data_IF_065797270973
#
_entry.id   IF_065797270973
#
_cell.length_a   1.000
_cell.length_b   1.000
_cell.length_c   1.000
_cell.angle_alpha   90.00
_cell.angle_beta   90.00
_cell.angle_gamma   90.00
#
_symmetry.space_group_name_H-M   'P 1'
#
loop_
_entity.id
_entity.type
_entity.pdbx_description
1 polymer ?
#
# COMPACT_ATOMS: atom_id res chain seq x y z
N UNK A 1 13.19 13.94 -8.86
CA UNK A 1 12.90 14.60 -10.13
C UNK A 1 11.66 15.24 -10.23
N UNK A 2 11.39 16.31 -10.50
CA UNK A 2 10.10 16.99 -10.69
C UNK A 2 8.96 16.97 -11.32
N UNK A 3 9.86 16.78 -12.61
CA UNK A 3 8.88 16.34 -14.20
C UNK A 3 8.84 15.21 -14.58
N UNK A 4 9.65 13.92 -13.71
CA UNK A 4 9.52 12.62 -14.01
C UNK A 4 8.02 12.29 -14.56
N UNK A 5 7.79 11.55 -15.48
CA UNK A 5 6.19 11.08 -15.97
C UNK A 5 6.02 9.94 -15.93
N UNK A 6 7.17 9.18 -16.55
CA UNK A 6 7.55 7.76 -17.21
C UNK A 6 8.58 6.88 -16.45
N UNK A 7 8.47 6.20 -15.45
CA UNK A 7 9.40 5.15 -15.17
C UNK A 7 9.50 3.97 -16.07
N UNK A 8 10.70 4.06 -16.96
CA UNK A 8 10.80 3.29 -18.11
C UNK A 8 10.84 1.32 -17.51
N UNK A 9 10.76 0.38 -18.00
CA UNK A 9 10.78 -0.37 -18.22
C UNK A 9 11.80 -1.11 -17.14
N UNK A 10 12.23 -1.80 -15.89
CA UNK A 10 13.23 -2.08 -15.49
C UNK A 10 14.38 -1.29 -15.18
N UNK A 11 13.98 0.40 -15.11
CA UNK A 11 14.61 1.32 -14.22
C UNK A 11 14.94 1.24 -13.15
N UNK A 12 14.65 0.97 -12.30
CA UNK A 12 15.38 0.51 -11.02
C UNK A 12 14.96 -1.00 -10.63
N UNK A 13 15.25 -1.85 -11.34
CA UNK A 13 15.28 -3.08 -11.12
C UNK A 13 16.35 -3.80 -10.39
N UNK A 14 16.15 -4.54 -9.19
CA UNK A 14 17.20 -4.74 -8.30
C UNK A 14 17.63 -3.73 -7.42
N UNK A 15 17.44 -2.28 -7.73
CA UNK A 15 17.56 -1.31 -6.68
C UNK A 15 17.20 -1.87 -5.22
N UNK A 16 17.85 -2.79 -4.60
CA UNK A 16 17.38 -2.68 -3.61
C UNK A 16 17.56 -1.92 -2.04
N UNK A 17 19.10 -1.00 -2.31
CA UNK A 17 19.11 -0.18 -1.29
C UNK A 17 18.35 1.18 -1.69
N UNK A 18 17.11 1.68 -2.93
CA UNK A 18 16.44 2.25 -3.22
C UNK A 18 15.45 2.46 -1.78
N UNK A 19 15.73 3.34 -1.01
CA UNK A 19 14.21 3.67 0.17
C UNK A 19 13.30 4.91 -0.18
N UNK A 20 13.49 5.44 -1.20
CA UNK A 20 12.79 6.41 -1.86
C UNK A 20 12.65 7.04 -3.05
N UNK A 21 11.53 7.31 -3.45
CA UNK A 21 11.86 8.46 -5.05
C UNK A 21 10.64 9.38 -4.83
N UNK A 22 11.31 10.54 -5.23
CA UNK A 22 10.72 11.72 -4.99
C UNK A 22 10.32 11.97 -6.48
N UNK A 23 9.07 11.64 -6.97
CA UNK A 23 8.72 12.39 -8.21
C UNK A 23 6.97 11.97 -8.20
N UNK A 24 6.31 13.57 -7.74
CA UNK A 24 4.71 13.51 -7.77
C UNK A 24 4.19 13.58 -8.96
N UNK A 25 4.54 13.56 -10.38
CA UNK A 25 4.32 13.75 -11.79
C UNK A 25 4.21 12.36 -12.13
N UNK A 26 4.69 11.61 -11.48
CA UNK A 26 4.95 10.11 -12.78
C UNK A 26 3.04 9.50 -13.05
N UNK A 27 2.78 9.59 -14.55
CA UNK A 27 1.71 8.97 -14.77
C UNK A 27 1.99 7.36 -15.16
N UNK A 28 3.12 7.17 -15.56
CA UNK A 28 3.07 5.83 -16.16
C UNK A 28 4.37 4.93 -14.92
N UNK A 29 4.29 3.86 -15.12
CA UNK A 29 4.83 2.63 -14.37
C UNK A 29 5.51 1.15 -15.28
N UNK A 30 6.28 1.14 -16.11
CA UNK A 30 6.25 0.03 -16.95
C UNK A 30 6.55 -1.28 -16.66
N UNK A 31 6.84 -1.84 -17.19
CA UNK A 31 7.32 -3.63 -16.41
C UNK A 31 8.45 -3.73 -15.89
N UNK A 32 8.36 -4.11 -14.67
CA UNK A 32 9.52 -4.39 -13.78
C UNK A 32 10.55 -3.14 -13.32
N UNK A 33 9.98 -2.01 -13.16
CA UNK A 33 10.47 -1.17 -13.30
C UNK A 33 10.90 -0.43 -11.60
N UNK A 34 10.59 -1.22 -10.72
CA UNK A 34 10.77 -1.35 -9.60
C UNK A 34 11.27 -2.65 -9.28
N UNK A 35 11.00 -3.74 -10.10
CA UNK A 35 11.12 -5.27 -9.51
C UNK A 35 13.01 -5.76 -8.74
N UNK A 36 12.17 -6.35 -7.40
CA UNK A 36 13.05 -6.48 -6.19
C UNK A 36 13.71 -4.99 -5.70
N UNK A 37 13.22 -3.94 -5.62
CA UNK A 37 13.15 -2.97 -4.56
C UNK A 37 12.94 -3.36 -3.21
N UNK A 38 13.48 -4.32 -2.88
CA UNK A 38 13.14 -4.45 -1.71
C UNK A 38 12.68 -3.36 -0.40
N UNK A 39 14.08 -2.24 -0.50
CA UNK A 39 13.97 -1.38 0.64
C UNK A 39 12.85 -0.11 0.48
N UNK A 40 12.29 -0.30 -1.03
CA UNK A 40 11.28 0.84 -0.99
C UNK A 40 10.06 0.96 -0.66
N UNK A 41 10.38 2.01 0.60
CA UNK A 41 9.11 2.41 1.32
C UNK A 41 8.55 3.74 1.09
N UNK A 42 9.26 4.23 0.07
CA UNK A 42 8.33 5.58 -0.10
C UNK A 42 8.30 6.19 -1.61
N UNK A 43 6.91 5.61 -2.15
CA UNK A 43 6.80 5.86 -3.64
C UNK A 43 5.40 6.79 -3.92
N UNK A 44 5.44 7.98 -4.10
CA UNK A 44 4.36 8.35 -4.42
C UNK A 44 3.44 7.85 -6.37
N UNK A 45 2.47 7.09 -6.35
CA UNK A 45 2.02 6.67 -7.22
C UNK A 45 0.49 7.76 -7.52
N UNK A 46 -0.12 8.10 -6.76
CA UNK A 46 -1.35 8.75 -6.36
C UNK A 46 -1.88 9.59 -7.90
N UNK A 47 -1.20 9.88 -8.66
CA UNK A 47 -1.47 10.28 -9.86
C UNK A 47 -1.44 9.05 -11.25
N UNK A 48 -0.41 8.14 -11.07
CA UNK A 48 -0.08 7.32 -12.07
C UNK A 48 -1.87 6.74 -12.71
N UNK A 49 -1.69 6.55 -14.14
CA UNK A 49 -2.80 5.98 -14.55
C UNK A 49 -2.64 4.69 -15.19
N UNK A 50 -1.29 4.09 -15.68
CA UNK A 50 -1.13 2.94 -16.05
C UNK A 50 0.38 2.18 -15.14
N UNK A 51 0.02 1.17 -14.80
CA UNK A 51 1.21 0.83 -13.51
C UNK A 51 1.16 -1.06 -14.16
N UNK A 52 2.21 -1.20 -14.93
CA UNK A 52 2.50 -2.66 -15.08
C UNK A 52 2.02 -3.67 -14.10
N UNK A 53 1.71 -4.76 -14.29
CA UNK A 53 1.44 -5.73 -12.84
C UNK A 53 2.60 -6.31 -12.55
N UNK A 54 4.06 -6.26 -13.11
CA UNK A 54 5.14 -6.63 -12.91
C UNK A 54 5.80 -5.32 -12.34
N UNK A 55 5.29 -4.42 -12.54
CA UNK A 55 5.93 -2.89 -11.73
C UNK A 55 6.81 -3.26 -10.32
N UNK A 56 6.06 -3.61 -9.50
CA UNK A 56 6.56 -3.45 -8.00
C UNK A 56 6.19 -5.39 -7.42
N UNK A 57 6.76 -6.22 -8.55
CA UNK A 57 7.37 -7.43 -7.94
C UNK A 57 8.64 -7.36 -6.87
N UNK A 58 8.34 -7.95 -6.18
CA UNK A 58 9.19 -8.67 -5.04
C UNK A 58 9.31 -7.04 -3.75
N UNK A 59 8.76 -5.46 -4.59
CA UNK A 59 8.78 -4.70 -3.39
C UNK A 59 8.17 -5.19 -1.87
N UNK A 60 8.78 -5.60 -1.09
CA UNK A 60 8.29 -6.23 0.05
C UNK A 60 7.92 -4.59 1.41
N UNK A 61 8.59 -3.34 0.98
CA UNK A 61 8.74 -2.82 2.57
C UNK A 61 8.26 -1.55 2.13
N UNK A 62 6.62 -1.74 0.95
CA UNK A 62 6.00 -0.28 0.79
C UNK A 62 4.86 -1.01 2.12
N UNK A 63 5.08 0.40 2.78
CA UNK A 63 3.63 0.22 3.55
C UNK A 63 2.40 0.64 3.31
N UNK A 64 2.35 1.88 2.53
CA UNK A 64 1.09 2.87 2.33
C UNK A 64 1.17 2.42 0.74
N UNK A 65 -0.28 2.17 -0.07
CA UNK A 65 -0.28 2.67 -1.49
C UNK A 65 -1.30 3.03 -2.06
N UNK A 66 -0.95 4.14 -2.30
CA UNK A 66 -2.29 5.44 -2.41
C UNK A 66 -2.52 5.57 -4.29
N UNK A 67 -4.13 5.30 -4.77
CA UNK A 67 -3.69 6.23 -6.15
C UNK A 67 -5.19 6.15 -6.91
N UNK A 68 -5.85 7.27 -6.80
CA UNK A 68 -6.65 8.07 -7.29
C UNK A 68 -7.23 7.67 -8.90
N UNK A 69 -6.47 6.76 -9.87
CA UNK A 69 -7.02 6.81 -10.98
C UNK A 69 -6.86 4.94 -11.79
N UNK A 70 -6.54 4.33 -11.11
CA UNK A 70 -6.07 2.95 -11.27
C UNK A 70 -7.44 2.33 -10.79
N UNK A 71 -8.08 1.45 -12.19
CA UNK A 71 -9.62 0.69 -11.74
C UNK A 71 -8.80 -0.44 -11.59
N UNK A 72 -7.40 -1.25 -11.90
CA UNK A 72 -6.94 -2.54 -11.79
C UNK A 72 -5.70 -2.32 -11.46
N UNK A 73 -5.16 -2.88 -10.12
CA UNK A 73 -3.75 -3.01 -9.50
C UNK A 73 -3.54 -4.70 -9.16
N UNK A 74 -3.28 -5.37 -9.72
CA UNK A 74 -2.82 -6.81 -9.29
C UNK A 74 -1.81 -6.54 -8.09
N UNK A 75 -1.99 -6.82 -6.73
CA UNK A 75 -1.18 -6.85 -6.27
C UNK A 75 0.16 -8.31 -6.34
N UNK A 76 0.95 -8.03 -6.69
CA UNK A 76 1.96 -8.67 -6.71
C UNK A 76 2.10 -9.45 -5.39
N UNK A 77 2.06 -10.96 -5.12
CA UNK A 77 1.73 -11.95 -4.39
C UNK A 77 2.55 -11.33 -2.80
N UNK A 78 3.69 -10.82 -2.77
CA UNK A 78 4.53 -10.17 -1.70
C UNK A 78 4.61 -8.98 -1.18
N UNK A 79 3.64 -7.98 -0.73
CA UNK A 79 3.34 -6.69 -0.09
C UNK A 79 3.18 -7.19 1.14
N UNK A 80 4.20 -7.99 1.60
CA UNK A 80 4.35 -8.71 3.25
C UNK A 80 3.53 -7.57 4.49
N UNK A 81 4.32 -6.12 4.20
CA UNK A 81 4.15 -4.95 4.78
C UNK A 81 3.20 -4.30 4.79
N UNK A 82 2.31 -3.94 3.55
CA UNK A 82 1.12 -3.17 3.48
C UNK A 82 0.72 -2.82 4.37
N UNK A 83 0.18 -1.78 4.83
CA UNK A 83 -0.59 -1.79 6.23
C UNK A 83 -2.08 -0.61 5.53
N UNK A 84 -1.89 0.26 4.57
CA UNK A 84 -2.62 1.41 4.01
C UNK A 84 -2.57 1.27 2.44
N UNK A 85 -4.19 0.62 1.89
CA UNK A 85 -4.46 0.83 0.56
C UNK A 85 -5.55 2.07 0.46
N UNK A 86 -5.20 2.83 0.00
CA UNK A 86 -6.08 3.52 -0.71
C UNK A 86 -6.34 4.08 -2.01
N UNK A 87 -7.15 3.12 -2.48
CA UNK A 87 -7.12 3.30 -3.93
C UNK A 87 -8.75 3.33 -4.73
N UNK A 88 -8.96 4.41 -4.65
CA UNK A 88 -10.67 5.50 -4.59
C UNK A 88 -11.60 4.98 -5.97
N UNK A 89 -10.70 4.41 -6.94
CA UNK A 89 -11.52 3.86 -8.35
C UNK A 89 -10.73 2.36 -8.59
N UNK A 90 -10.36 1.23 -7.84
CA UNK A 90 -9.93 0.09 -8.00
C UNK A 90 -11.57 -0.58 -8.01
N UNK A 91 -11.32 -1.35 -9.35
CA UNK A 91 -12.33 -2.47 -9.37
C UNK A 91 -12.70 -4.01 -8.94
N UNK A 92 -10.84 -4.25 -8.93
CA UNK A 92 -10.50 -5.47 -8.28
C UNK A 92 -9.78 -5.57 -7.49
N UNK A 93 -9.87 -6.01 -6.27
CA UNK A 93 -9.26 -6.57 -4.69
C UNK A 93 -8.57 -7.73 -4.43
N UNK A 94 -7.20 -8.24 -4.62
CA UNK A 94 -7.13 -9.59 -4.33
C UNK A 94 -6.22 -9.61 -3.47
N UNK A 95 -6.68 -10.46 -1.92
CA UNK A 95 -5.67 -10.72 -0.98
C UNK A 95 -5.71 -11.89 -0.49
N UNK A 96 -4.73 -12.36 -0.64
CA UNK A 96 -4.45 -13.46 -1.16
C UNK A 96 -3.55 -14.01 0.48
N UNK A 97 -2.91 -13.52 1.48
CA UNK A 97 -2.75 -13.60 2.52
C UNK A 97 -2.19 -12.12 3.07
N UNK A 98 -3.01 -11.88 4.09
CA UNK A 98 -2.17 -10.84 4.96
C UNK A 98 -2.62 -11.58 6.45
N UNK A 99 -1.02 -10.98 6.96
CA UNK A 99 -0.74 -11.33 8.45
C UNK A 99 -0.79 -10.24 9.41
N UNK A 100 -1.00 -9.17 8.90
CA UNK A 100 -1.24 -7.55 9.61
C UNK A 100 -2.72 -6.86 9.42
N UNK A 101 -2.83 -6.29 10.45
CA UNK A 101 -4.30 -5.48 10.20
C UNK A 101 -4.44 -4.53 8.95
N UNK A 102 -4.93 -4.22 7.93
CA UNK A 102 -5.11 -3.41 7.07
C UNK A 102 -6.31 -2.48 6.82
N UNK A 103 -5.92 -1.33 6.82
CA UNK A 103 -6.58 -0.02 6.38
C UNK A 103 -6.93 -0.14 5.22
N UNK A 104 -7.55 -0.04 4.74
CA UNK A 104 -8.39 -0.09 3.27
C UNK A 104 -9.97 0.94 2.87
N UNK A 105 -9.32 1.75 1.77
CA UNK A 105 -10.14 2.73 1.25
C UNK A 105 -10.71 2.04 0.08
N UNK A 106 -11.43 1.35 -0.65
CA UNK A 106 -11.56 1.08 -1.84
C UNK A 106 -13.37 0.86 -2.09
N UNK A 107 -13.69 1.89 -2.39
CA UNK A 107 -15.43 2.21 -2.37
C UNK A 107 -15.69 1.84 -3.54
N UNK A 108 -14.74 1.73 -4.86
CA UNK A 108 -15.96 0.97 -5.82
C UNK A 108 -15.34 0.07 -6.66
N UNK A 109 -14.92 -1.02 -5.71
CA UNK A 109 -14.12 -2.62 -5.71
C UNK A 109 -15.62 -3.06 -6.27
N UNK A 110 -15.33 -4.05 -6.75
CA UNK A 110 -16.42 -4.60 -8.16
C UNK A 110 -16.00 -6.01 -7.78
N UNK A 111 -14.83 -6.83 -7.52
CA UNK A 111 -14.48 -7.98 -7.26
C UNK A 111 -13.68 -8.06 -5.74
N UNK A 112 -14.17 -8.72 -4.90
CA UNK A 112 -13.22 -8.67 -3.51
C UNK A 112 -13.40 -10.19 -3.14
N UNK A 113 -11.96 -10.12 -3.28
CA UNK A 113 -11.16 -11.99 -3.03
C UNK A 113 -10.50 -11.67 -1.51
N UNK A 114 -10.43 -12.20 -0.37
CA UNK A 114 -10.00 -12.23 0.90
C UNK A 114 -10.01 -13.71 1.67
N UNK A 115 -9.07 -14.07 2.48
CA UNK A 115 -9.05 -15.24 3.37
C UNK A 115 -9.67 -14.18 4.79
N UNK A 116 -9.92 -15.32 5.79
CA UNK A 116 -10.29 -14.35 6.96
C UNK A 116 -9.25 -13.35 7.35
N UNK A 117 -9.35 -12.12 7.81
CA UNK A 117 -8.46 -11.14 7.65
C UNK A 117 -8.93 -9.80 8.68
N UNK A 118 -8.31 -9.27 9.74
CA UNK A 118 -8.89 -8.51 10.32
C UNK A 118 -8.83 -7.11 9.20
N UNK A 119 -9.56 -6.11 9.02
CA UNK A 119 -9.31 -4.89 8.23
C UNK A 119 -9.86 -3.94 8.91
N UNK A 120 -9.05 -2.57 9.03
CA UNK A 120 -9.95 -1.33 9.20
C UNK A 120 -10.54 -1.02 8.05
N UNK A 121 -11.96 -0.48 7.34
CA UNK A 121 -12.08 0.02 6.66
C UNK A 121 -12.83 1.42 6.58
N UNK A 122 -12.82 2.34 5.82
CA UNK A 122 -13.83 3.50 5.35
C UNK A 122 -15.26 3.09 5.60
N UNK A 123 -16.44 4.18 5.91
CA UNK A 123 -17.66 3.44 5.56
C UNK A 123 -18.17 3.15 4.25
N UNK A 124 -17.95 4.46 3.35
CA UNK A 124 -18.29 3.35 2.23
C UNK A 124 -17.59 2.38 1.37
N UNK A 125 -16.44 2.17 2.24
CA UNK A 125 -15.46 0.63 1.62
C UNK A 125 -16.66 -0.50 2.22
N UNK A 126 -16.54 -0.53 3.54
CA UNK A 126 -17.63 -1.33 4.01
C UNK A 126 -19.18 -1.53 3.47
N UNK A 127 -19.87 -0.68 2.88
CA UNK A 127 -20.70 -0.31 2.51
C UNK A 127 -20.58 -1.07 1.22
N UNK A 128 -19.66 -1.16 0.38
CA UNK A 128 -19.28 -1.75 -0.94
C UNK A 128 -19.33 -3.26 -0.74
N UNK A 129 -18.17 -3.03 0.37
CA UNK A 129 -17.57 -4.59 0.55
C UNK A 129 -18.62 -5.75 1.29
N UNK A 130 -19.42 -5.59 1.83
CA UNK A 130 -20.53 -6.02 2.78
C UNK A 130 -21.41 -6.65 1.65
N UNK A 131 -21.51 -6.77 0.23
CA UNK A 131 -22.43 -7.24 -0.62
C UNK A 131 -21.62 -9.12 -0.73
N UNK A 132 -20.15 -8.68 -0.58
CA UNK A 132 -19.48 -9.88 -0.86
C UNK A 132 -19.36 -10.96 0.35
N UNK A 133 -19.23 -12.30 0.07
CA UNK A 133 -19.45 -13.27 0.97
C UNK A 133 -18.01 -13.51 1.23
N UNK A 134 -16.72 -12.88 1.12
CA UNK A 134 -15.24 -13.11 1.28
C UNK A 134 -14.85 -12.11 2.55
N UNK A 135 -16.00 -11.12 2.32
CA UNK A 135 -15.72 -9.70 3.41
C UNK A 135 -16.46 -10.45 4.14
N UNK A 136 -17.61 -10.87 4.65
CA UNK A 136 -18.34 -10.81 5.79
C UNK A 136 -17.75 -11.95 6.72
N UNK A 137 -16.83 -12.62 5.95
CA UNK A 137 -15.87 -13.62 6.81
C UNK A 137 -14.56 -13.03 7.32
N UNK A 138 -14.70 -11.32 7.47
CA UNK A 138 -13.18 -10.75 7.70
C UNK A 138 -13.74 -10.22 8.94
N UNK A 139 -12.69 -9.40 9.88
CA UNK A 139 -12.97 -8.89 11.76
C UNK A 139 -12.71 -7.57 10.59
N UNK A 140 -13.90 -6.87 10.38
CA UNK A 140 -13.97 -5.51 10.65
C UNK A 140 -14.17 -4.63 11.56
N UNK A 141 -13.34 -3.17 11.25
CA UNK A 141 -13.55 -2.46 12.37
C UNK A 141 -13.77 -0.73 11.12
N UNK A 142 -14.55 -0.24 11.47
CA UNK A 142 -14.72 1.39 10.96
C UNK A 142 -13.84 2.26 11.38
N UNK A 143 -13.22 2.94 10.35
CA UNK A 143 -12.46 4.05 10.56
C UNK A 143 -13.07 5.25 9.64
N UNK A 144 -13.11 6.54 10.02
CA UNK A 144 -13.00 7.72 9.38
C UNK A 144 -11.71 8.23 8.42
N UNK A 145 -10.59 7.96 8.96
CA UNK A 145 -9.25 8.22 8.73
C UNK A 145 -8.20 7.02 8.46
N UNK A 146 -7.79 7.21 7.63
CA UNK A 146 -6.75 5.99 7.10
C UNK A 146 -5.16 6.69 7.72
N UNK A 147 -4.96 5.96 8.38
CA UNK A 147 -3.62 6.91 9.21
C UNK A 147 -2.22 5.89 9.19
N UNK A 148 -1.45 5.98 7.90
CA UNK A 148 -0.26 5.18 8.40
C UNK A 148 0.36 5.69 9.81
N UNK A 149 0.87 4.90 10.83
CA UNK A 149 1.31 4.82 11.80
C UNK A 149 3.12 4.79 11.09
N UNK A 150 3.57 5.92 10.76
CA UNK A 150 5.40 5.64 10.42
C UNK A 150 5.76 5.26 11.61
N UNK A 151 6.55 3.96 11.92
CA UNK A 151 7.24 3.39 12.58
C UNK A 151 7.80 4.55 13.67
N UNK A 152 8.96 5.83 12.75
CA UNK A 152 9.62 6.75 13.00
C UNK A 152 9.00 8.32 12.13
N UNK A 153 9.77 9.04 13.12
CA UNK A 153 9.64 10.21 12.47
C UNK A 153 10.70 10.71 11.82
N UNK A 154 11.39 10.93 10.56
CA UNK A 154 12.44 11.23 9.87
C UNK A 154 12.19 12.71 10.65
N UNK A 155 13.43 13.32 11.45
CA UNK A 155 14.01 14.28 11.52
C UNK A 155 15.08 14.72 9.85
N UNK A 156 14.22 15.40 9.75
CA UNK A 156 15.11 16.22 8.42
C UNK A 156 16.31 16.58 9.13
N UNK A 157 17.70 15.93 9.40
CA UNK A 157 18.88 16.54 9.56
C UNK A 157 19.83 15.28 8.47
N UNK A 158 20.57 15.83 8.21
CA UNK A 158 21.90 14.55 7.35
C UNK A 158 22.19 13.65 8.10
N UNK A 159 22.05 12.78 7.77
CA UNK A 159 23.39 11.92 7.45
C UNK A 159 23.07 10.36 7.17
N UNK A 160 24.28 10.71 6.04
CA UNK A 160 24.65 8.99 5.28
C UNK A 160 24.67 7.52 6.56
N UNK A 161 23.71 6.71 6.47
CA UNK A 161 23.51 5.10 7.02
C UNK A 161 22.65 4.37 7.05
N UNK A 162 23.00 3.38 6.95
CA UNK A 162 21.49 2.34 6.50
C UNK A 162 21.22 1.90 8.17
N UNK A 163 19.97 2.18 7.61
CA UNK A 163 19.12 1.53 9.26
C UNK A 163 18.39 0.52 8.85
N UNK A 164 18.81 -1.04 9.30
CA UNK A 164 17.72 -2.17 9.23
C UNK A 164 17.02 -2.14 10.23
N UNK A 165 16.05 -1.64 9.79
CA UNK A 165 14.42 -1.85 10.53
C UNK A 165 14.35 -3.05 11.09
N UNK A 166 14.08 -3.24 12.00
CA UNK A 166 13.61 -4.38 12.89
C UNK A 166 12.41 -4.73 12.48
N UNK A 167 11.38 -5.62 12.06
CA UNK A 167 9.84 -5.93 11.43
C UNK A 167 9.25 -6.54 12.57
N UNK A 168 9.25 -6.35 13.94
CA UNK A 168 8.67 -6.15 15.09
C UNK A 168 7.34 -5.61 15.53
N UNK A 169 6.36 -6.05 14.63
CA UNK A 169 4.66 -5.11 14.65
C UNK A 169 3.99 -5.33 15.95
N UNK A 170 4.19 -4.56 17.27
CA UNK A 170 3.60 -4.52 18.00
C UNK A 170 2.50 -3.52 17.86
N UNK A 171 0.91 -3.98 17.23
CA UNK A 171 -0.29 -2.73 16.78
C UNK A 171 -1.23 -2.91 18.14
N UNK A 172 -1.05 -3.54 19.02
CA UNK A 172 -1.98 -3.32 20.13
C UNK A 172 -2.23 -2.09 21.30
N UNK A 173 -1.19 -1.04 21.09
CA UNK A 173 -1.57 -0.39 22.64
C UNK A 173 -1.83 0.85 22.56
N UNK A 174 -2.50 1.19 21.38
CA UNK A 174 -2.59 2.50 20.89
C UNK A 174 -4.08 3.11 20.20
N UNK A 175 -5.36 2.02 20.65
CA UNK A 175 -6.58 2.38 20.31
C UNK A 175 -7.67 2.42 21.86
N UNK A 176 -6.79 1.92 22.89
CA UNK A 176 -7.92 2.62 24.17
C UNK A 176 -7.90 3.68 24.57
N UNK A 177 -8.60 5.14 24.28
CA UNK A 177 -9.02 5.66 24.71
C UNK A 177 -9.81 5.21 25.47
N UNK A 178 -10.25 5.05 26.74
CA UNK A 178 -11.34 5.25 27.86
C UNK A 178 -12.59 5.81 27.50
N UNK A 179 -13.76 5.18 27.22
CA UNK A 179 -14.29 6.03 27.41
C UNK A 179 -15.07 5.27 29.07
N UNK A 180 -14.92 6.23 29.34
CA UNK A 180 -15.24 6.63 31.61
C UNK A 180 -15.97 7.62 31.69
#
# INVERSE_FOLDING_TARGET
APNLKIVGPQAFYYCLGLFELIADKIESIQSQAFDNCDSLARLNIQKAKIVDQTAFQMCVSMPTLKNDFLTEFKLSTDLRNIQVIDMKNLKKLDLKRHLQILQLNAPRCEEFKSQQIKIMATPDTIKQLGQFESFQHCDVTEVDELKFHQPYSLNKQSDKTAIAFDLNFNYEQNLIKEIG
#
